data_IF_460535056524
#
_entry.id   IF_460535056524
#
_cell.length_a   1.000
_cell.length_b   1.000
_cell.length_c   1.000
_cell.angle_alpha   90.00
_cell.angle_beta   90.00
_cell.angle_gamma   90.00
#
_symmetry.space_group_name_H-M   'P 1'
#
loop_
_entity.id
_entity.type
_entity.pdbx_description
1 polymer ?
#
# COMPACT_ATOMS: atom_id res chain seq x y z
N UNK A 1 -17.27 -24.83 20.45
CA UNK A 1 -16.84 -24.45 19.45
C UNK A 1 -17.68 -23.98 18.06
N UNK A 2 -17.93 -22.87 17.59
CA UNK A 2 -17.62 -23.28 16.39
C UNK A 2 -16.57 -23.36 15.50
N UNK A 3 -16.95 -24.12 14.60
CA UNK A 3 -16.16 -24.69 13.44
C UNK A 3 -15.72 -23.49 12.88
N UNK A 4 -14.72 -22.97 12.45
CA UNK A 4 -14.23 -21.76 11.69
C UNK A 4 -13.93 -22.22 10.33
N UNK A 5 -14.96 -22.13 9.41
CA UNK A 5 -15.17 -22.76 8.03
C UNK A 5 -13.75 -21.82 7.51
N UNK A 6 -13.04 -23.04 7.24
CA UNK A 6 -11.83 -22.94 6.71
C UNK A 6 -12.08 -22.57 5.10
N UNK A 7 -12.00 -20.70 4.02
CA UNK A 7 -12.36 -20.59 3.18
C UNK A 7 -11.45 -21.20 2.69
N UNK A 8 -11.86 -21.60 1.42
CA UNK A 8 -10.69 -22.17 0.45
C UNK A 8 -9.95 -21.50 -0.13
N UNK A 9 -8.68 -22.13 0.30
CA UNK A 9 -7.30 -21.65 0.18
C UNK A 9 -6.71 -21.52 -1.33
N UNK A 10 -6.58 -20.07 -2.06
CA UNK A 10 -6.04 -20.16 -3.35
C UNK A 10 -5.36 -20.82 -3.58
N UNK A 11 -5.28 -21.21 -5.11
CA UNK A 11 -3.70 -22.51 -5.70
C UNK A 11 -2.31 -21.41 -4.92
N UNK A 12 -1.49 -22.51 -4.33
CA UNK A 12 -0.27 -21.83 -3.95
C UNK A 12 0.64 -21.02 -4.81
N UNK A 13 0.48 -21.22 -5.94
CA UNK A 13 1.24 -20.58 -6.48
C UNK A 13 1.00 -19.01 -6.53
N UNK A 14 -0.37 -18.12 -7.28
CA UNK A 14 -1.06 -17.51 -7.00
C UNK A 14 -1.07 -16.84 -5.65
N UNK A 15 -1.42 -17.65 -4.53
CA UNK A 15 -1.09 -16.64 -3.54
C UNK A 15 0.48 -16.61 -2.91
N UNK A 16 1.57 -17.10 -3.09
CA UNK A 16 2.68 -16.84 -3.12
C UNK A 16 3.14 -15.73 -3.81
N UNK A 17 2.54 -15.22 -5.07
CA UNK A 17 2.61 -13.86 -5.32
C UNK A 17 1.73 -13.10 -5.18
N UNK A 18 0.72 -12.80 -4.65
CA UNK A 18 0.33 -12.28 -4.10
C UNK A 18 0.68 -12.05 -2.41
N UNK A 19 0.76 -12.63 -2.14
CA UNK A 19 1.71 -12.38 -0.36
C UNK A 19 2.88 -12.05 -0.76
N UNK A 20 3.90 -11.83 -1.73
CA UNK A 20 5.17 -11.41 -1.93
C UNK A 20 4.84 -9.71 -1.98
N UNK A 21 4.12 -9.21 -2.50
CA UNK A 21 3.73 -8.13 -2.96
C UNK A 21 3.10 -7.42 -2.43
N UNK A 22 2.40 -8.27 -1.65
CA UNK A 22 1.31 -7.54 -0.01
C UNK A 22 2.55 -7.67 0.90
N UNK A 23 3.32 -8.28 1.28
CA UNK A 23 4.04 -7.91 2.27
C UNK A 23 5.43 -6.76 1.62
N UNK A 24 5.15 -6.46 0.53
CA UNK A 24 6.39 -5.58 -0.24
C UNK A 24 5.57 -3.89 0.32
N UNK A 25 4.12 -4.04 -0.02
CA UNK A 25 3.26 -3.06 0.23
C UNK A 25 3.14 -2.25 1.98
N UNK A 26 3.36 -3.67 2.41
CA UNK A 26 3.64 -3.14 3.91
C UNK A 26 4.87 -2.68 4.34
N UNK A 27 5.75 -3.17 3.69
CA UNK A 27 7.05 -2.82 4.04
C UNK A 27 7.49 -1.90 3.36
N UNK A 28 7.19 -1.07 2.19
CA UNK A 28 7.11 0.13 2.14
C UNK A 28 6.39 1.10 2.54
N UNK A 29 5.40 1.00 3.29
CA UNK A 29 4.42 1.89 4.60
C UNK A 29 5.61 2.02 4.95
N UNK A 30 6.15 0.89 6.17
CA UNK A 30 6.78 0.81 7.23
C UNK A 30 8.42 1.96 7.04
N UNK A 31 8.93 1.39 5.87
CA UNK A 31 10.26 2.51 5.49
C UNK A 31 9.67 3.75 4.93
N UNK A 32 8.72 4.23 4.58
CA UNK A 32 8.48 5.45 4.21
C UNK A 32 7.96 6.58 5.45
N UNK A 33 7.34 5.67 6.53
CA UNK A 33 7.55 6.00 7.80
C UNK A 33 8.77 6.38 8.34
N UNK A 34 9.47 5.06 8.55
CA UNK A 34 10.67 5.47 9.31
C UNK A 34 11.80 6.88 8.33
N UNK A 35 11.66 7.03 6.78
CA UNK A 35 12.20 7.96 6.46
C UNK A 35 11.47 9.33 7.14
N UNK A 36 9.86 9.40 7.06
CA UNK A 36 9.42 10.75 7.69
C UNK A 36 9.90 10.65 9.13
N UNK A 37 9.78 9.96 10.22
CA UNK A 37 9.98 10.47 11.64
C UNK A 37 11.29 10.08 11.70
N UNK A 38 12.31 8.98 11.16
CA UNK A 38 14.07 9.21 11.41
C UNK A 38 14.69 10.05 10.54
N UNK A 39 14.48 10.76 9.73
CA UNK A 39 15.38 11.42 8.67
C UNK A 39 15.96 10.31 7.74
N UNK A 40 15.98 8.88 7.70
CA UNK A 40 16.31 7.97 7.35
C UNK A 40 16.22 8.28 5.75
N UNK A 41 17.79 8.04 5.09
CA UNK A 41 17.97 8.21 3.40
C UNK A 41 17.20 7.29 2.58
N UNK A 42 16.60 7.73 1.33
CA UNK A 42 16.40 6.89 0.35
C UNK A 42 17.36 5.49 0.23
N UNK A 43 18.22 5.50 0.12
CA UNK A 43 19.20 4.72 -0.26
C UNK A 43 19.86 3.41 1.20
N UNK A 44 19.92 4.26 2.62
CA UNK A 44 19.57 3.92 3.83
C UNK A 44 18.59 2.79 4.23
N UNK A 45 17.56 2.84 3.99
CA UNK A 45 16.46 2.44 4.40
C UNK A 45 16.17 1.26 3.22
N UNK A 46 16.30 1.42 2.04
CA UNK A 46 16.03 0.47 0.83
C UNK A 46 16.96 -0.38 1.38
N UNK A 47 18.48 -0.58 1.77
CA UNK A 47 19.65 -1.08 2.35
C UNK A 47 19.06 -1.95 3.68
N UNK A 48 18.26 -1.59 4.51
CA UNK A 48 17.99 -1.95 5.66
C UNK A 48 17.38 -2.78 5.47
N UNK A 49 15.60 -2.64 5.05
CA UNK A 49 14.50 -3.65 4.91
C UNK A 49 15.31 -5.25 3.85
N UNK A 50 16.18 -4.38 3.03
CA UNK A 50 16.50 -5.71 1.65
C UNK A 50 16.94 -6.42 3.08
N UNK A 51 18.48 -6.21 3.79
CA UNK A 51 19.40 -6.99 4.62
C UNK A 51 18.25 -7.66 5.48
N UNK A 52 17.49 -7.23 6.37
CA UNK A 52 16.81 -7.34 7.35
C UNK A 52 15.06 -7.54 7.53
N UNK A 53 14.75 -7.41 6.67
CA UNK A 53 12.93 -7.22 6.84
C UNK A 53 12.05 -7.58 5.91
N UNK A 54 12.55 -8.00 4.67
CA UNK A 54 12.27 -8.54 3.70
C UNK A 54 12.17 -10.06 3.39
N UNK A 55 13.50 -10.69 4.56
CA UNK A 55 13.65 -12.80 4.66
C UNK A 55 12.76 -12.77 5.64
N UNK A 56 11.84 -12.42 6.87
CA UNK A 56 11.56 -12.62 7.82
C UNK A 56 11.13 -13.70 7.80
N UNK A 57 11.80 -15.09 8.83
CA UNK A 57 11.05 -15.45 9.76
C UNK A 57 10.23 -15.03 10.99
N UNK A 58 8.62 -15.24 11.14
CA UNK A 58 8.15 -15.25 12.65
C UNK A 58 7.30 -15.99 12.81
N UNK A 59 8.35 -16.49 14.20
CA UNK A 59 7.27 -17.58 14.85
C UNK A 59 7.85 -19.06 14.48
N UNK A 60 9.37 -19.07 13.79
CA UNK A 60 9.21 -20.76 12.78
C UNK A 60 8.46 -20.80 11.88
N UNK A 61 7.81 -19.86 11.00
CA UNK A 61 7.20 -19.66 9.83
C UNK A 61 7.96 -19.25 8.81
N UNK A 62 8.48 -19.55 7.61
CA UNK A 62 9.25 -18.60 6.61
C UNK A 62 7.99 -17.49 6.58
N UNK A 63 7.90 -16.59 6.89
CA UNK A 63 6.87 -15.26 6.07
C UNK A 63 7.85 -15.31 4.33
N UNK A 64 7.07 -15.38 3.79
CA UNK A 64 7.28 -15.64 2.33
C UNK A 64 8.29 -14.19 1.97
N UNK A 65 9.44 -14.28 1.34
CA UNK A 65 10.19 -12.58 1.06
C UNK A 65 9.58 -12.05 0.27
N UNK A 66 9.25 -10.73 0.52
CA UNK A 66 8.79 -9.39 0.06
C UNK A 66 9.13 -9.57 -1.00
N UNK A 67 8.35 -9.36 -2.12
CA UNK A 67 8.75 -9.17 -3.81
C UNK A 67 9.89 -7.73 -3.23
N UNK A 68 11.53 -7.67 -3.53
CA UNK A 68 12.14 -6.56 -2.74
C UNK A 68 12.68 -5.51 -4.25
N UNK A 69 11.97 -6.40 -5.56
CA UNK A 69 11.74 -4.88 -6.45
C UNK A 69 10.62 -4.31 -6.76
N UNK A 70 9.53 -5.29 -6.05
CA UNK A 70 8.48 -3.47 -6.13
C UNK A 70 8.37 -3.13 -4.93
N UNK A 71 8.86 -3.67 -3.97
CA UNK A 71 9.24 -2.62 -2.31
C UNK A 71 10.00 -1.72 -2.87
N UNK A 72 11.20 -2.06 -3.59
CA UNK A 72 11.88 -0.86 -4.23
C UNK A 72 11.28 0.28 -5.25
N UNK A 73 10.86 -0.26 -5.98
CA UNK A 73 9.90 0.54 -7.08
C UNK A 73 8.55 1.66 -6.16
N UNK A 74 7.90 1.15 -5.14
CA UNK A 74 7.14 1.45 -4.48
C UNK A 74 7.72 3.25 -3.67
N UNK A 75 8.83 2.28 -3.45
CA UNK A 75 9.43 3.72 -1.70
C UNK A 75 10.18 4.71 -2.47
N UNK A 76 10.90 3.82 -3.83
CA UNK A 76 11.82 5.12 -4.94
C UNK A 76 10.93 5.83 -5.81
N UNK A 77 9.70 5.34 -5.59
CA UNK A 77 8.54 5.91 -6.89
C UNK A 77 7.94 6.76 -6.01
N UNK A 78 7.90 6.74 -4.67
CA UNK A 78 6.90 7.64 -4.27
C UNK A 78 7.65 9.21 -3.52
N UNK A 79 8.77 9.09 -3.51
CA UNK A 79 9.87 10.05 -2.52
C UNK A 79 10.33 10.52 -4.06
N UNK A 80 10.71 9.90 -5.47
CA UNK A 80 10.55 10.51 -6.87
C UNK A 80 9.20 11.44 -7.04
N UNK A 81 8.18 10.86 -6.82
CA UNK A 81 6.66 11.62 -7.73
C UNK A 81 6.15 12.32 -6.57
N UNK A 82 6.59 12.55 -4.97
CA UNK A 82 6.10 12.67 -4.01
C UNK A 82 4.94 14.11 -4.45
N UNK A 83 5.90 15.07 -5.27
CA UNK A 83 5.70 16.43 -5.80
C UNK A 83 4.12 16.41 -6.61
N UNK A 84 3.45 15.24 -7.10
CA UNK A 84 3.13 14.51 -7.81
C UNK A 84 1.86 14.17 -7.33
N UNK A 85 2.09 13.26 -6.35
CA UNK A 85 1.36 12.33 -5.87
C UNK A 85 0.44 13.15 -4.77
N UNK A 86 1.34 14.23 -3.94
CA UNK A 86 0.86 14.60 -2.47
C UNK A 86 -0.79 15.82 -3.00
N UNK A 87 -0.58 16.44 -4.23
CA UNK A 87 -1.75 17.16 -4.62
C UNK A 87 -3.23 16.47 -5.02
N UNK A 88 -2.80 15.36 -5.37
CA UNK A 88 -3.92 14.07 -5.54
C UNK A 88 -4.32 13.49 -4.45
N UNK A 89 -3.83 13.44 -3.44
CA UNK A 89 -4.22 13.22 -2.33
C UNK A 89 -4.86 14.41 -1.40
N UNK A 90 -4.55 15.71 -1.51
CA UNK A 90 -5.02 16.93 -0.93
C UNK A 90 -6.34 16.92 -1.23
N UNK A 91 -6.19 16.48 -2.56
CA UNK A 91 -7.78 16.68 -3.47
C UNK A 91 -8.56 16.28 -3.28
N UNK A 92 -8.14 14.82 -2.74
CA UNK A 92 -9.78 13.82 -2.75
C UNK A 92 -9.50 13.56 -1.13
N UNK A 93 -8.67 14.23 -0.19
CA UNK A 93 -8.70 14.61 1.39
C UNK A 93 -10.48 15.20 1.44
N UNK A 94 -11.63 14.81 2.57
CA UNK A 94 -12.19 15.50 2.84
C UNK A 94 -11.97 16.82 3.49
N UNK A 95 -13.09 17.74 3.21
CA UNK A 95 -12.59 18.79 3.75
C UNK A 95 -12.20 18.95 5.47
N UNK A 96 -11.06 19.68 6.06
CA UNK A 96 -10.75 19.91 7.49
C UNK A 96 -9.97 18.24 7.79
N UNK A 97 -9.46 17.29 6.41
CA UNK A 97 -8.44 16.27 6.42
C UNK A 97 -7.00 17.13 6.06
N UNK A 98 -6.09 18.01 6.39
CA UNK A 98 -5.32 18.65 5.74
C UNK A 98 -3.87 17.18 5.44
N UNK A 99 -3.46 16.82 4.69
CA UNK A 99 -2.16 15.79 4.54
C UNK A 99 -1.35 16.36 5.81
N UNK A 100 -0.97 17.49 6.00
CA UNK A 100 0.01 17.55 6.69
C UNK A 100 -0.18 17.39 8.33
N UNK A 101 -1.61 16.92 8.57
CA UNK A 101 -2.28 16.69 10.17
C UNK A 101 -2.78 15.28 10.26
N UNK A 102 -2.48 14.53 9.00
CA UNK A 102 -3.31 13.30 9.22
C UNK A 102 -1.92 11.95 9.80
N UNK A 103 -2.32 11.30 10.00
CA UNK A 103 -1.39 10.24 11.07
C UNK A 103 0.05 10.02 9.83
N UNK A 104 1.67 10.33 10.48
CA UNK A 104 2.22 9.87 9.82
C UNK A 104 2.14 8.32 8.38
N UNK A 105 1.89 7.39 9.36
CA UNK A 105 1.36 6.04 8.82
C UNK A 105 0.19 5.41 7.41
N UNK A 106 -0.77 6.83 7.88
CA UNK A 106 -1.96 6.61 6.92
C UNK A 106 -1.41 7.56 5.68
N UNK A 107 -0.67 8.53 5.81
CA UNK A 107 0.26 9.24 4.70
C UNK A 107 0.83 8.58 3.93
N UNK A 108 1.75 7.63 4.38
CA UNK A 108 2.30 6.86 3.82
C UNK A 108 1.63 5.78 2.61
N UNK A 109 0.62 5.09 3.71
CA UNK A 109 -0.38 4.29 2.90
C UNK A 109 -1.23 4.88 1.49
N UNK A 110 -1.56 6.21 1.88
CA UNK A 110 -2.07 7.05 1.10
C UNK A 110 -1.55 7.66 -0.12
N UNK A 111 0.26 7.64 0.03
CA UNK A 111 1.41 7.71 -1.13
C UNK A 111 1.17 6.65 -2.36
N UNK A 112 1.42 5.85 -1.02
CA UNK A 112 1.70 3.93 -2.05
C UNK A 112 0.74 4.06 -3.09
N UNK A 113 -0.80 3.88 -2.35
CA UNK A 113 -2.01 3.66 -3.23
C UNK A 113 -1.32 4.62 -4.19
N UNK A 114 -1.84 5.69 -4.17
CA UNK A 114 -1.87 7.14 -5.55
C UNK A 114 -0.78 6.55 -6.16
N UNK A 115 0.98 6.19 -5.58
CA UNK A 115 1.86 5.82 -6.70
C UNK A 115 1.23 5.01 -7.87
N UNK A 116 0.83 3.50 -7.05
CA UNK A 116 0.32 2.55 -8.14
C UNK A 116 -0.59 2.68 -8.86
N UNK A 117 -1.93 3.43 -8.00
CA UNK A 117 -3.06 4.24 -9.25
C UNK A 117 -2.41 4.57 -10.56
N UNK A 118 -1.19 5.60 -10.49
CA UNK A 118 -0.43 6.48 -11.07
C UNK A 118 0.28 5.40 -12.41
N UNK A 119 1.08 4.75 -11.51
CA UNK A 119 2.29 4.32 -12.28
C UNK A 119 2.52 2.33 -12.79
N UNK A 120 1.59 2.29 -12.16
CA UNK A 120 1.33 0.23 -11.93
C UNK A 120 0.04 -0.02 -12.50
N UNK A 121 -0.08 0.20 -13.40
CA UNK A 121 -1.36 -0.21 -14.50
C UNK A 121 -1.97 -1.43 -14.88
N UNK A 122 -0.90 -2.41 -14.67
CA UNK A 122 -0.45 -3.42 -14.65
C UNK A 122 -1.25 -4.29 -13.27
N UNK A 123 -1.55 -3.31 -12.35
CA UNK A 123 -2.27 -4.07 -11.30
C UNK A 123 -4.13 -3.52 -11.55
N UNK A 124 -4.90 -3.89 -11.25
CA UNK A 124 -6.00 -3.23 -11.37
C UNK A 124 -6.41 -2.53 -10.25
N UNK A 125 -6.76 -1.45 -10.42
CA UNK A 125 -7.54 -0.50 -9.34
C UNK A 125 -8.13 -0.97 -8.43
N UNK A 126 -9.31 -1.36 -8.72
CA UNK A 126 -9.61 -2.44 -7.36
C UNK A 126 -8.62 -3.10 -6.83
N UNK A 127 -7.64 -3.69 -6.98
CA UNK A 127 -6.77 -4.73 -6.38
C UNK A 127 -6.04 -3.54 -5.42
N UNK A 128 -5.35 -2.83 -5.85
CA UNK A 128 -4.89 -1.56 -5.37
C UNK A 128 -5.57 -1.13 -4.05
N UNK A 129 -7.09 -0.91 -4.55
CA UNK A 129 -7.71 0.01 -3.51
C UNK A 129 -7.86 -1.39 -2.22
N UNK A 130 -8.07 -2.38 -2.12
CA UNK A 130 -8.40 -3.66 -1.55
C UNK A 130 -7.24 -3.88 -0.61
N UNK A 131 -6.08 -3.97 -1.20
CA UNK A 131 -4.47 -3.89 -0.84
C UNK A 131 -4.29 -2.75 0.46
N UNK A 132 -4.38 -1.51 -0.11
CA UNK A 132 -3.71 -0.46 0.97
C UNK A 132 -5.11 -0.39 2.02
N UNK A 133 -6.77 -0.91 1.79
CA UNK A 133 -7.30 -1.10 2.64
C UNK A 133 -6.78 -2.32 3.58
N UNK A 134 -6.58 -3.35 3.27
CA UNK A 134 -5.64 -4.30 4.38
C UNK A 134 -4.89 -3.61 4.76
N UNK A 135 -3.66 -2.88 4.59
CA UNK A 135 -2.71 -2.65 4.89
C UNK A 135 -2.93 -1.67 6.43
N UNK A 136 -4.05 -0.62 5.99
CA UNK A 136 -4.72 0.17 6.66
C UNK A 136 -5.15 -0.48 7.95
N UNK A 137 -5.74 -1.71 7.49
CA UNK A 137 -6.52 -2.63 8.83
C UNK A 137 -5.69 -2.87 9.66
N UNK A 138 -4.32 -3.59 9.56
CA UNK A 138 -2.89 -3.42 10.27
C UNK A 138 -2.66 -2.79 11.08
N UNK A 139 -3.21 -1.70 10.91
CA UNK A 139 -2.14 -0.60 12.01
C UNK A 139 -3.42 0.02 12.41
N UNK A 140 -4.79 0.34 12.22
CA UNK A 140 -5.87 0.65 12.54
C UNK A 140 -7.48 -0.04 12.95
N UNK A 141 -7.97 0.40 13.40
CA UNK A 141 -9.22 -0.36 14.36
C UNK A 141 -10.20 0.27 13.73
N UNK A 142 -10.38 1.78 13.35
CA UNK A 142 -12.09 2.08 12.72
C UNK A 142 -11.85 3.05 11.60
N UNK A 143 -12.08 4.06 11.76
CA UNK A 143 -12.32 4.61 11.05
C UNK A 143 -10.96 4.68 9.69
N UNK A 144 -9.95 4.89 9.30
CA UNK A 144 -8.72 4.96 9.01
C UNK A 144 -9.16 4.25 7.48
N UNK A 145 -9.09 2.93 7.62
CA UNK A 145 -9.55 2.07 6.38
C UNK A 145 -10.96 2.23 5.35
N UNK A 146 -11.69 2.37 5.95
CA UNK A 146 -12.49 4.04 5.33
C UNK A 146 -12.30 4.83 4.79
N UNK A 147 -11.27 5.84 5.39
CA UNK A 147 -11.01 7.05 4.28
C UNK A 147 -10.05 6.67 3.04
N UNK A 148 -8.97 5.58 3.70
CA UNK A 148 -8.05 5.33 2.27
C UNK A 148 -8.98 4.69 1.47
N UNK A 149 -10.23 3.60 1.68
CA UNK A 149 -10.72 3.28 0.23
C UNK A 149 -11.66 4.52 -0.20
N UNK A 150 -12.11 5.71 0.47
CA UNK A 150 -12.32 6.99 0.24
C UNK A 150 -11.63 7.81 -0.91
N UNK A 151 -10.53 7.89 -0.36
CA UNK A 151 -9.34 9.07 -1.40
C UNK A 151 -8.85 8.03 -2.49
N UNK A 152 -8.42 6.88 -2.30
CA UNK A 152 -7.89 5.85 -3.15
C UNK A 152 -9.14 5.54 -4.24
N UNK A 153 -10.51 5.47 -4.37
CA UNK A 153 -11.14 5.53 -4.89
C UNK A 153 -11.74 6.91 -5.54
N UNK A 154 -11.25 7.70 -5.33
CA UNK A 154 -11.51 8.98 -5.84
C UNK A 154 -10.28 9.66 -7.08
N UNK A 155 -9.33 9.19 -6.14
CA UNK A 155 -8.10 8.93 -7.07
C UNK A 155 -8.42 8.45 -8.17
N UNK A 156 -8.66 6.86 -8.21
CA UNK A 156 -8.85 6.20 -9.02
C UNK A 156 -10.16 5.96 -10.40
N UNK A 157 -11.07 7.02 -9.90
CA UNK A 157 -11.26 7.49 -11.13
C UNK A 157 -11.23 8.14 -11.77
N UNK A 158 -10.51 9.20 -11.31
CA UNK A 158 -9.98 10.43 -12.47
C UNK A 158 -8.68 9.57 -12.90
N UNK A 159 -7.86 8.79 -12.05
CA UNK A 159 -6.73 8.87 -13.07
C UNK A 159 -6.75 7.41 -13.98
N UNK A 160 -8.14 6.42 -13.81
CA UNK A 160 -8.45 5.49 -14.49
C UNK A 160 -9.84 5.08 -14.99
N UNK A 161 -10.19 5.98 -15.62
CA UNK A 161 -11.83 5.92 -15.61
C UNK A 161 -12.25 4.94 -16.70
N UNK A 162 -11.68 4.66 -17.46
CA UNK A 162 -11.77 3.52 -18.36
C UNK A 162 -12.54 2.15 -17.57
N UNK A 163 -11.25 1.71 -16.18
CA UNK A 163 -11.49 0.20 -15.52
C UNK A 163 -13.02 0.97 -14.87
N UNK A 164 -13.53 2.53 -14.38
CA UNK A 164 -15.12 2.11 -14.20
C UNK A 164 -15.69 2.71 -14.70
N UNK A 165 -15.69 2.90 -15.97
CA UNK A 165 -17.01 3.42 -17.15
C UNK A 165 -17.12 1.88 -17.35
N UNK A 166 -16.65 0.80 -17.87
CA UNK A 166 -16.78 -0.46 -18.11
C UNK A 166 -17.73 -1.29 -17.60
N UNK A 167 -18.26 -0.59 -16.14
CA UNK A 167 -19.13 -1.24 -15.11
C UNK A 167 -20.64 -0.67 -15.69
N UNK A 168 -20.72 -0.27 -16.56
CA UNK A 168 -22.18 0.64 -16.56
C UNK A 168 -22.72 0.03 -18.09
N UNK A 169 -22.25 -0.89 -18.72
CA UNK A 169 -23.31 -1.77 -19.40
C UNK A 169 -23.83 -3.12 -19.09
#
# INVERSE_FOLDING_TARGET
MPELQQQPKAPALTRRAANQRGSARLAAVQALYQMDVGGTSLPAVIAEFEAHRLDGEVEGEALRPADAGFFGTLVGGVVEMQREVDPLIHEALPAGWPLKRIDVTLRAILRCGVFELRQRKDVPARVVITEYIDVARAFFETDEPGLVNAVLDNVARSCRPAEFDAATT
#
